data_IF_512841225087
#
_entry.id   IF_512841225087
#
_cell.length_a   1.000
_cell.length_b   1.000
_cell.length_c   1.000
_cell.angle_alpha   90.00
_cell.angle_beta   90.00
_cell.angle_gamma   90.00
#
_symmetry.space_group_name_H-M   'P 1'
#
loop_
_entity.id
_entity.type
_entity.pdbx_description
1 polymer ?
#
# COMPACT_ATOMS: atom_id res chain seq x y z
N UNK A 1 4.48 -14.50 7.21
CA UNK A 1 3.70 -13.73 7.48
C UNK A 1 3.66 -14.86 9.39
N UNK A 2 3.12 -15.99 9.61
CA UNK A 2 3.14 -16.48 10.50
C UNK A 2 3.77 -16.56 11.53
N UNK A 3 5.11 -16.02 11.24
CA UNK A 3 6.58 -16.06 12.13
C UNK A 3 6.75 -14.82 13.14
N UNK A 4 6.18 -13.37 12.12
CA UNK A 4 6.18 -12.26 12.41
C UNK A 4 4.92 -12.50 13.72
N UNK A 5 3.77 -13.00 13.63
CA UNK A 5 2.75 -12.34 13.58
C UNK A 5 3.19 -13.57 15.46
N UNK A 6 3.26 -14.79 14.98
CA UNK A 6 3.86 -15.81 16.76
C UNK A 6 4.75 -14.79 17.30
N UNK A 7 5.80 -14.13 17.08
CA UNK A 7 6.79 -13.11 17.75
C UNK A 7 6.00 -11.92 18.52
N UNK A 8 5.35 -11.69 17.74
CA UNK A 8 4.20 -10.12 17.91
C UNK A 8 3.52 -10.90 19.04
N UNK A 9 2.71 -12.13 18.88
CA UNK A 9 1.98 -12.88 19.84
C UNK A 9 2.79 -12.91 21.21
N UNK A 10 3.89 -13.44 20.82
CA UNK A 10 4.84 -13.90 21.96
C UNK A 10 5.30 -12.40 23.08
N UNK A 11 5.14 -11.59 22.58
CA UNK A 11 5.43 -9.98 23.36
C UNK A 11 6.57 -9.52 22.78
N UNK A 12 6.94 -10.39 21.63
CA UNK A 12 7.72 -8.99 21.22
C UNK A 12 7.22 -7.94 20.13
N UNK A 13 8.02 -6.73 20.34
CA UNK A 13 7.85 -5.70 19.59
C UNK A 13 8.53 -6.16 17.93
N UNK A 14 7.20 -6.01 17.58
CA UNK A 14 7.70 -6.55 15.92
C UNK A 14 6.64 -6.33 15.34
N UNK A 15 6.47 -5.73 14.02
CA UNK A 15 5.13 -5.52 12.97
C UNK A 15 6.10 -5.40 11.87
N UNK A 16 5.05 -5.70 10.77
CA UNK A 16 5.60 -5.31 9.32
C UNK A 16 4.77 -4.31 8.38
N UNK A 17 6.22 -3.27 7.21
CA UNK A 17 5.51 -2.64 6.90
C UNK A 17 4.56 -3.37 5.30
N UNK A 18 3.80 -2.89 4.93
CA UNK A 18 2.93 -3.66 3.76
C UNK A 18 2.97 -2.58 2.63
N UNK A 19 4.07 -2.54 1.63
CA UNK A 19 4.67 -1.66 0.60
C UNK A 19 3.30 -1.98 -0.51
N UNK A 20 2.12 -1.51 -0.70
CA UNK A 20 1.26 -1.55 -1.53
C UNK A 20 1.55 -0.66 -2.91
N UNK A 21 2.41 -1.09 -3.63
CA UNK A 21 2.49 -0.20 -4.81
C UNK A 21 3.19 -0.85 -6.09
N UNK A 22 2.84 -0.74 -7.09
CA UNK A 22 3.00 -1.48 -8.57
C UNK A 22 4.46 -0.60 -8.98
N UNK A 23 4.59 0.62 -8.58
CA UNK A 23 5.42 1.56 -9.02
C UNK A 23 7.30 0.87 -8.77
N UNK A 24 7.75 0.71 -10.10
CA UNK A 24 9.51 0.10 -10.52
C UNK A 24 10.13 0.71 -8.97
N UNK A 25 10.45 1.91 -8.91
CA UNK A 25 11.04 2.44 -8.25
C UNK A 25 10.93 2.33 -6.31
N UNK A 26 9.39 2.05 -6.13
CA UNK A 26 8.97 2.23 -5.16
C UNK A 26 9.59 0.96 -4.28
N UNK A 27 9.49 -0.54 -4.93
CA UNK A 27 9.28 -1.72 -5.10
C UNK A 27 10.94 -1.65 -4.90
N UNK A 28 12.05 -1.20 -5.43
CA UNK A 28 13.32 -1.40 -5.57
C UNK A 28 13.53 -0.68 -4.10
N UNK A 29 13.10 0.48 -3.96
CA UNK A 29 13.94 1.38 -2.78
C UNK A 29 13.07 0.40 -1.40
N UNK A 30 12.31 -0.37 -1.41
CA UNK A 30 11.73 -1.12 -0.37
C UNK A 30 12.50 -2.56 -0.61
N UNK A 31 13.06 -2.80 -1.55
CA UNK A 31 13.95 -4.11 -1.45
C UNK A 31 15.50 -3.65 -1.37
N UNK A 32 15.87 -2.61 -1.89
CA UNK A 32 17.47 -2.42 -1.18
C UNK A 32 17.19 -1.40 0.02
N UNK A 33 16.19 -1.38 0.85
CA UNK A 33 16.18 -0.54 1.87
C UNK A 33 16.77 -1.70 2.93
N UNK A 34 16.30 -3.27 2.70
CA UNK A 34 15.81 -4.59 3.63
C UNK A 34 17.08 -5.30 2.64
N UNK A 35 17.96 -5.14 1.51
CA UNK A 35 19.09 -5.86 1.29
C UNK A 35 20.12 -6.34 2.27
N UNK A 36 21.02 -5.46 3.27
CA UNK A 36 21.29 -5.70 4.03
C UNK A 36 21.53 -6.38 5.27
N UNK A 37 19.83 -6.77 5.53
CA UNK A 37 19.38 -7.25 6.76
C UNK A 37 18.79 -8.79 6.46
N UNK A 38 18.21 -9.23 7.73
CA UNK A 38 17.46 -10.40 8.10
C UNK A 38 16.34 -10.61 7.36
N UNK A 39 15.56 -8.97 7.09
CA UNK A 39 14.09 -8.99 7.29
C UNK A 39 13.26 -9.38 6.02
N UNK A 40 12.15 -10.06 6.44
CA UNK A 40 10.83 -10.18 5.27
C UNK A 40 10.62 -8.28 4.36
N UNK A 41 10.46 -8.37 3.22
CA UNK A 41 9.72 -7.59 2.81
C UNK A 41 8.15 -7.73 2.02
N UNK A 42 7.34 -7.18 2.63
CA UNK A 42 6.03 -7.52 1.74
C UNK A 42 5.88 -6.19 0.89
N UNK A 43 5.31 -7.07 -0.34
CA UNK A 43 5.04 -6.38 -1.56
C UNK A 43 3.57 -6.93 -1.86
N UNK A 44 2.74 -5.85 -1.87
CA UNK A 44 1.22 -5.76 -1.98
C UNK A 44 0.37 -5.41 -3.35
N UNK A 45 -0.41 -5.87 -4.35
CA UNK A 45 -0.87 -5.25 -5.03
C UNK A 45 -2.54 -5.63 -4.34
N UNK A 46 -2.97 -4.25 -4.69
CA UNK A 46 -4.85 -3.92 -4.75
C UNK A 46 -5.22 -4.43 -5.71
N UNK A 47 -6.68 -4.69 -6.44
CA UNK A 47 -7.04 -5.33 -6.92
C UNK A 47 -7.21 -4.30 -7.92
N UNK A 48 -7.25 -2.90 -7.74
CA UNK A 48 -7.43 -1.78 -8.97
C UNK A 48 -5.74 -1.79 -9.51
N UNK A 49 -4.85 -1.82 -9.04
CA UNK A 49 -3.38 -1.98 -9.49
C UNK A 49 -3.03 -3.31 -10.59
N UNK A 50 -3.51 -4.21 -10.16
CA UNK A 50 -3.36 -5.70 -10.76
C UNK A 50 -4.62 -6.79 -10.59
N UNK A 51 -4.61 -7.09 -11.70
CA UNK A 51 -6.25 -8.01 -12.14
C UNK A 51 -6.04 -9.21 -13.01
N UNK A 52 -7.04 -9.93 -13.28
CA UNK A 52 -6.89 -10.78 -14.46
C UNK A 52 -7.60 -10.38 -15.43
N UNK A 53 -7.66 -8.70 -15.57
CA UNK A 53 -7.90 -7.98 -16.90
C UNK A 53 -6.88 -6.75 -16.99
N UNK A 54 -5.76 -6.55 -15.94
CA UNK A 54 -4.41 -5.80 -16.22
C UNK A 54 -4.51 -5.09 -15.01
N UNK A 55 -6.31 -4.45 -14.56
CA UNK A 55 -5.99 -3.19 -13.82
C UNK A 55 -5.69 -2.09 -14.39
N UNK A 56 -5.47 -0.46 -13.55
CA UNK A 56 -4.66 0.14 -14.16
C UNK A 56 -2.95 0.25 -14.53
N UNK A 57 -2.50 -0.82 -14.73
CA UNK A 57 -1.17 -1.28 -14.35
C UNK A 57 -1.08 -2.05 -15.93
N UNK A 58 -1.82 -2.98 -16.13
CA UNK A 58 -1.90 -3.02 -17.31
C UNK A 58 -1.45 -5.21 -17.05
N UNK A 59 -1.25 -5.35 -15.86
CA UNK A 59 -0.62 -6.57 -15.44
C UNK A 59 -1.63 -7.13 -14.70
N UNK A 60 -1.18 -8.44 -15.04
CA UNK A 60 -2.08 -9.46 -14.49
C UNK A 60 -0.93 -10.40 -13.28
N UNK A 61 -1.74 -10.93 -12.26
CA UNK A 61 -1.14 -11.14 -10.88
C UNK A 61 0.15 -12.07 -11.09
N UNK A 62 0.41 -12.76 -12.85
CA UNK A 62 1.49 -13.68 -12.97
C UNK A 62 2.64 -12.79 -13.02
N UNK A 63 2.48 -12.12 -14.04
CA UNK A 63 3.05 -10.71 -14.79
C UNK A 63 3.58 -9.46 -13.27
N UNK A 64 2.95 -9.08 -12.21
CA UNK A 64 3.29 -8.56 -11.31
C UNK A 64 4.25 -9.26 -10.18
N UNK A 65 4.24 -10.53 -9.77
CA UNK A 65 5.19 -11.51 -9.39
C UNK A 65 6.26 -11.27 -10.59
N UNK A 66 6.50 -11.81 -11.51
CA UNK A 66 7.47 -11.66 -12.39
C UNK A 66 8.32 -10.26 -12.37
N UNK A 67 7.55 -9.18 -12.49
CA UNK A 67 7.94 -7.90 -12.32
C UNK A 67 8.66 -7.43 -11.18
N UNK A 68 8.27 -8.07 -10.10
CA UNK A 68 8.53 -8.31 -8.66
C UNK A 68 10.26 -8.76 -8.47
N UNK A 69 9.94 -10.36 -8.60
CA UNK A 69 11.19 -10.91 -9.03
C UNK A 69 12.43 -10.29 -9.65
N UNK A 70 12.04 -9.63 -11.15
CA UNK A 70 12.86 -8.96 -11.95
C UNK A 70 13.61 -8.29 -11.17
N UNK A 71 12.79 -6.87 -10.44
CA UNK A 71 13.59 -6.07 -9.90
C UNK A 71 14.46 -6.66 -8.28
N UNK A 72 14.11 -7.59 -8.09
CA UNK A 72 14.82 -8.63 -6.80
C UNK A 72 16.06 -8.62 -7.18
N UNK A 73 16.21 -9.77 -8.77
CA UNK A 73 17.15 -10.01 -9.30
C UNK A 73 18.62 -9.03 -9.49
N UNK A 74 17.77 -7.85 -10.04
CA UNK A 74 18.38 -6.80 -10.72
C UNK A 74 19.13 -6.36 -9.05
N UNK A 75 18.90 -6.01 -8.06
CA UNK A 75 19.23 -5.59 -7.07
C UNK A 75 19.80 -6.77 -5.86
N UNK A 76 19.62 -8.03 -6.75
CA UNK A 76 20.56 -8.80 -5.43
C UNK A 76 19.80 -9.15 -4.24
N UNK A 77 18.45 -8.62 -4.34
CA UNK A 77 17.21 -9.71 -3.27
C UNK A 77 16.79 -10.51 -3.32
N UNK A 78 16.88 -11.44 -2.54
CA UNK A 78 17.28 -12.95 -2.53
C UNK A 78 15.50 -13.01 -2.15
N UNK A 79 14.79 -14.02 -2.74
CA UNK A 79 13.02 -14.12 -3.52
C UNK A 79 12.80 -14.56 -2.40
N UNK A 80 13.07 -15.55 -1.61
CA UNK A 80 12.55 -16.05 -0.10
C UNK A 80 12.32 -15.37 0.42
N UNK A 81 12.35 -14.09 0.42
CA UNK A 81 12.61 -12.75 2.47
C UNK A 81 11.29 -12.28 1.36
N UNK A 82 11.01 -12.45 -0.03
CA UNK A 82 9.57 -11.37 -0.04
C UNK A 82 8.97 -12.13 -0.24
N UNK A 83 7.46 -11.31 0.69
CA UNK A 83 6.13 -11.92 0.58
C UNK A 83 5.49 -11.26 0.15
N UNK A 84 4.51 -11.81 -1.24
CA UNK A 84 4.15 -11.50 -2.24
C UNK A 84 2.20 -11.45 -1.35
N UNK A 85 2.00 -10.07 -1.45
CA UNK A 85 0.26 -10.10 -1.05
C UNK A 85 -0.66 -9.41 -1.81
N UNK A 86 -1.66 -9.82 -1.95
CA UNK A 86 -3.02 -9.37 -2.73
C UNK A 86 -4.09 -8.43 -1.54
N UNK A 87 -4.41 -7.38 -1.76
CA UNK A 87 -4.87 -6.28 -0.72
C UNK A 87 -6.29 -5.66 -1.36
N UNK A 88 -7.44 -5.66 -0.85
CA UNK A 88 -8.51 -5.18 -1.21
C UNK A 88 -8.99 -6.64 -2.46
N UNK A 89 -8.78 -8.39 -2.26
CA UNK A 89 -9.54 -8.58 -3.27
C UNK A 89 -10.54 -9.12 -2.93
N UNK A 90 -11.56 -8.65 -3.79
CA UNK A 90 -12.93 -9.12 -3.83
C UNK A 90 -13.37 -8.17 -4.66
N UNK A 91 -15.20 -7.32 -4.88
CA UNK A 91 -15.57 -6.99 -5.92
C UNK A 91 -15.12 -5.33 -6.02
N UNK A 92 -14.28 -4.68 -4.93
CA UNK A 92 -13.98 -3.36 -4.67
C UNK A 92 -13.77 -2.58 -6.53
N UNK A 93 -13.07 -3.67 -8.00
CA UNK A 93 -12.83 -3.17 -8.44
C UNK A 93 -14.52 -3.27 -9.26
N UNK A 94 -15.50 -3.26 -9.40
CA UNK A 94 -16.11 -4.08 -9.96
C UNK A 94 -17.76 -3.34 -8.94
N UNK A 95 -17.60 -2.71 -8.08
CA UNK A 95 -18.98 -1.91 -7.42
C UNK A 95 -19.79 -1.64 -8.50
N UNK A 96 -19.61 -0.85 -9.77
CA UNK A 96 -20.78 -0.72 -10.35
C UNK A 96 -21.78 -1.90 -11.14
N UNK A 97 -21.24 -3.04 -10.86
CA UNK A 97 -21.98 -4.12 -11.60
C UNK A 97 -22.81 -4.83 -10.55
N UNK A 98 -24.01 -5.53 -10.45
CA UNK A 98 -24.62 -6.57 -9.90
C UNK A 98 -23.77 -7.36 -9.17
N UNK A 99 -23.63 -7.44 -7.44
CA UNK A 99 -23.04 -8.30 -7.11
C UNK A 99 -22.99 -9.84 -7.33
N UNK A 100 -23.57 -10.37 -8.19
CA UNK A 100 -23.62 -11.45 -8.64
C UNK A 100 -21.90 -11.56 -9.58
N UNK A 101 -22.26 -10.95 -10.39
CA UNK A 101 -21.30 -10.71 -11.67
C UNK A 101 -20.07 -10.42 -10.96
N UNK A 102 -19.89 -9.04 -10.37
CA UNK A 102 -18.82 -8.77 -9.58
C UNK A 102 -18.25 -9.77 -8.61
N UNK A 103 -19.15 -10.66 -8.15
CA UNK A 103 -18.26 -11.83 -7.12
C UNK A 103 -17.67 -13.07 -8.07
N UNK A 104 -18.52 -13.50 -9.22
CA UNK A 104 -17.51 -14.29 -10.54
C UNK A 104 -16.49 -13.62 -10.50
N UNK A 105 -16.41 -12.52 -11.11
CA UNK A 105 -14.71 -11.95 -11.56
C UNK A 105 -14.17 -12.00 -10.01
N UNK A 106 -14.56 -11.30 -8.67
CA UNK A 106 -13.75 -11.62 -7.28
C UNK A 106 -13.52 -13.08 -7.49
N UNK A 107 -13.82 -14.08 -7.47
CA UNK A 107 -13.41 -15.41 -7.64
C UNK A 107 -12.55 -15.60 -8.48
N UNK A 108 -12.57 -15.23 -9.66
CA UNK A 108 -11.28 -15.52 -10.65
C UNK A 108 -9.83 -14.68 -10.19
N UNK A 109 -10.09 -13.45 -9.68
CA UNK A 109 -9.18 -12.59 -9.14
C UNK A 109 -8.46 -13.48 -8.14
N UNK A 110 -9.35 -14.01 -6.97
CA UNK A 110 -8.42 -14.96 -6.32
C UNK A 110 -8.03 -16.11 -6.73
N UNK A 111 -8.51 -16.74 -7.53
CA UNK A 111 -7.51 -17.90 -8.46
C UNK A 111 -6.53 -17.57 -9.04
N UNK A 112 -6.58 -16.16 -9.28
CA UNK A 112 -5.36 -16.06 -10.60
C UNK A 112 -4.24 -15.00 -9.34
N UNK A 113 -4.22 -14.61 -8.27
CA UNK A 113 -3.80 -14.28 -7.31
C UNK A 113 -2.70 -15.57 -6.69
N UNK A 114 -3.58 -16.42 -6.94
CA UNK A 114 -3.31 -17.47 -5.73
C UNK A 114 -2.36 -18.60 -6.71
N UNK A 115 -2.75 -19.21 -7.95
CA UNK A 115 -2.49 -19.45 -9.02
C UNK A 115 -0.32 -18.88 -9.39
N UNK A 116 -0.54 -17.46 -9.33
CA UNK A 116 0.68 -16.65 -8.99
C UNK A 116 1.47 -17.03 -8.03
N UNK A 117 1.56 -17.51 -7.12
CA UNK A 117 1.89 -18.11 -5.72
C UNK A 117 1.63 -16.61 -4.85
N UNK A 118 0.67 -16.05 -4.41
CA UNK A 118 0.66 -15.09 -3.72
C UNK A 118 0.44 -15.46 -2.66
N UNK A 119 0.70 -14.93 -1.02
CA UNK A 119 0.59 -16.19 -0.14
C UNK A 119 0.11 -15.60 0.96
N UNK A 120 -0.22 -13.82 1.30
CA UNK A 120 -0.89 -13.27 1.99
C UNK A 120 -2.46 -13.07 1.32
N UNK A 121 -3.77 -13.34 1.65
CA UNK A 121 -4.85 -12.74 1.07
C UNK A 121 -5.89 -12.13 1.95
N UNK A 122 -5.57 -10.56 1.64
CA UNK A 122 -6.83 -9.99 2.30
C UNK A 122 -7.95 -9.98 1.13
N UNK A 123 -9.12 -10.40 2.21
CA UNK A 123 -10.17 -11.25 1.81
C UNK A 123 -11.49 -9.82 1.46
N UNK A 124 -11.66 -8.73 0.64
CA UNK A 124 -12.16 -7.69 1.29
C UNK A 124 -13.99 -7.88 0.72
N UNK A 125 -14.85 -8.56 0.86
CA UNK A 125 -15.72 -7.77 0.45
C UNK A 125 -16.87 -7.10 1.36
N UNK A 126 -16.70 -5.98 2.15
CA UNK A 126 -16.93 -4.81 2.54
C UNK A 126 -17.65 -3.96 1.48
N UNK A 127 -17.53 -3.92 0.46
CA UNK A 127 -18.02 -2.73 -0.71
C UNK A 127 -19.43 -3.31 -1.05
N UNK A 128 -20.73 -2.39 -1.06
CA UNK A 128 -21.51 -2.99 -1.79
C UNK A 128 -21.56 -2.22 -3.16
N UNK A 129 -21.96 -3.83 -4.11
CA UNK A 129 -22.03 -3.64 -5.10
C UNK A 129 -23.58 -2.74 -5.80
N UNK A 130 -23.81 -2.83 -6.96
CA UNK A 130 -24.69 -2.07 -7.67
C UNK A 130 -26.32 -2.32 -7.34
N UNK A 131 -26.70 -3.52 -6.76
CA UNK A 131 -27.39 -4.17 -6.50
C UNK A 131 -27.57 -4.26 -4.81
N UNK A 132 -26.65 -4.14 -4.10
CA UNK A 132 -26.44 -4.32 -2.70
C UNK A 132 -27.40 -3.03 -1.64
N UNK A 133 -27.72 -3.52 -0.61
CA UNK A 133 -28.12 -2.38 0.22
C UNK A 133 -26.62 -1.77 0.25
N UNK A 134 -26.83 -0.46 1.29
CA UNK A 134 -26.06 0.47 2.07
C UNK A 134 -26.30 1.17 2.69
N UNK A 135 -25.24 0.52 4.40
CA UNK A 135 -24.89 -0.36 4.19
C UNK A 135 -24.70 -1.59 3.67
N UNK A 136 -23.59 -2.64 3.51
CA UNK A 136 -23.74 -3.85 3.20
C UNK A 136 -24.27 -4.70 4.79
N UNK A 137 -24.66 -5.73 4.99
CA UNK A 137 -24.93 -6.74 5.90
C UNK A 137 -23.60 -7.37 6.36
N UNK A 138 -23.05 -7.40 7.42
CA UNK A 138 -22.12 -7.72 7.95
C UNK A 138 -22.17 -9.56 7.76
N UNK A 139 -23.41 -10.37 7.48
CA UNK A 139 -23.22 -11.67 7.36
C UNK A 139 -23.25 -11.67 5.89
N UNK A 140 -23.71 -11.11 5.26
CA UNK A 140 -23.05 -11.10 3.36
C UNK A 140 -21.64 -10.68 3.09
N UNK A 141 -20.84 -9.64 4.13
CA UNK A 141 -19.96 -9.64 3.87
C UNK A 141 -18.89 -11.23 4.11
N UNK A 142 -19.14 -11.80 5.13
CA UNK A 142 -18.29 -13.09 5.80
C UNK A 142 -18.96 -14.41 4.64
N UNK A 143 -20.13 -14.45 4.07
CA UNK A 143 -20.40 -15.10 3.48
C UNK A 143 -19.35 -14.94 2.08
N UNK A 144 -19.16 -14.01 1.37
CA UNK A 144 -18.79 -13.54 0.37
C UNK A 144 -17.10 -13.63 0.65
N UNK A 145 -16.15 -13.35 1.78
CA UNK A 145 -14.95 -13.52 2.23
C UNK A 145 -14.96 -15.24 2.05
N UNK A 146 -16.15 -15.82 2.66
CA UNK A 146 -15.94 -17.31 2.78
C UNK A 146 -15.35 -18.14 1.56
N UNK A 147 -16.57 -17.64 0.43
CA UNK A 147 -16.93 -18.02 -0.82
C UNK A 147 -15.52 -17.80 -1.60
N UNK A 148 -14.57 -16.81 -1.15
CA UNK A 148 -13.41 -16.28 -1.86
C UNK A 148 -11.88 -16.89 -1.49
N UNK A 149 -12.38 -17.42 0.07
CA UNK A 149 -11.21 -18.41 0.86
C UNK A 149 -11.75 -19.88 0.28
N UNK A 150 -12.80 -20.02 -0.35
CA UNK A 150 -12.90 -21.40 -0.95
C UNK A 150 -12.58 -22.12 -1.98
N UNK A 151 -12.29 -20.56 -2.79
CA UNK A 151 -11.99 -20.43 -4.13
C UNK A 151 -10.08 -20.13 -4.00
N UNK A 152 -9.59 -19.76 -3.22
CA UNK A 152 -8.08 -19.54 -3.03
C UNK A 152 -7.55 -21.08 -2.45
N UNK A 153 -8.37 -21.95 -1.63
CA UNK A 153 -7.94 -23.22 -0.92
C UNK A 153 -7.95 -24.08 -1.92
N UNK A 154 -9.32 -24.42 -3.12
CA UNK A 154 -9.22 -25.49 -4.07
C UNK A 154 -7.94 -24.90 -4.63
N UNK A 155 -7.75 -23.26 -5.58
CA UNK A 155 -6.49 -23.29 -6.18
C UNK A 155 -5.43 -22.97 -5.72
N UNK A 156 -5.06 -23.24 -4.25
CA UNK A 156 -3.56 -23.39 -3.74
C UNK A 156 -2.83 -25.19 -4.07
N UNK A 157 -1.76 -25.15 -4.14
CA UNK A 157 -0.90 -26.16 -4.14
C UNK A 157 -0.87 -26.56 -2.85
N UNK A 158 -0.50 -28.25 -2.30
CA UNK A 158 -0.05 -28.37 -0.95
C UNK A 158 1.06 -27.76 -0.45
N UNK A 159 1.72 -27.45 -1.41
CA UNK A 159 2.88 -26.25 -0.80
C UNK A 159 2.62 -25.12 -0.51
N UNK A 160 2.01 -24.51 -1.69
CA UNK A 160 1.62 -23.04 -1.18
C UNK A 160 0.48 -22.90 -0.16
N UNK A 161 -0.21 -23.86 0.28
CA UNK A 161 -1.25 -23.71 1.65
C UNK A 161 -0.08 -23.88 2.94
N UNK A 162 0.61 -24.34 3.18
CA UNK A 162 1.33 -23.81 4.38
C UNK A 162 2.15 -22.58 4.64
N UNK A 163 2.12 -21.88 3.50
CA UNK A 163 2.30 -20.24 3.76
C UNK A 163 1.55 -19.36 3.66
N UNK A 164 0.22 -20.09 2.91
CA UNK A 164 -1.03 -19.32 2.52
C UNK A 164 -1.46 -18.95 4.08
N UNK A 165 -1.65 -17.19 3.80
CA UNK A 165 -2.48 -16.87 5.05
C UNK A 165 -3.70 -15.79 4.72
N UNK A 166 -4.76 -15.53 5.56
CA UNK A 166 -5.60 -14.63 5.36
C UNK A 166 -6.05 -13.40 6.02
N UNK A 167 -6.70 -12.03 5.35
CA UNK A 167 -6.90 -10.56 6.25
C UNK A 167 -8.35 -10.83 5.58
N UNK A 168 -9.43 -10.91 7.11
CA UNK A 168 -10.14 -10.61 6.98
C UNK A 168 -10.99 -8.71 7.55
N UNK A 169 -12.50 -8.44 7.36
CA UNK A 169 -12.42 -7.32 7.71
C UNK A 169 -14.19 -7.15 7.36
N UNK A 170 -14.97 -6.30 8.12
CA UNK A 170 -16.19 -5.67 7.48
C UNK A 170 -16.27 -4.53 7.34
N UNK A 171 -15.36 -3.50 8.13
CA UNK A 171 -14.50 -2.02 8.18
C UNK A 171 -13.92 -1.79 7.79
N UNK A 172 -13.63 -2.19 6.26
CA UNK A 172 -11.91 -1.87 5.76
C UNK A 172 -12.59 -0.43 5.16
N UNK A 173 -11.21 0.50 5.58
CA UNK A 173 -11.20 1.61 4.41
C UNK A 173 -11.35 1.85 3.24
N UNK A 174 -11.58 2.66 2.97
CA UNK A 174 -11.39 3.01 1.43
C UNK A 174 -9.87 3.39 0.58
N UNK A 175 -9.75 2.52 -0.37
CA UNK A 175 -7.90 2.40 -0.78
C UNK A 175 -7.76 3.59 -1.04
N UNK A 176 -6.64 4.30 -0.70
CA UNK A 176 -6.05 5.56 -1.16
C UNK A 176 -6.68 6.80 -0.41
N UNK A 177 -7.21 6.64 0.88
CA UNK A 177 -7.62 8.05 2.07
C UNK A 177 -9.01 8.36 1.26
N UNK A 178 -9.46 9.10 2.27
CA UNK A 178 -11.01 9.65 1.96
C UNK A 178 -11.09 10.72 0.99
N UNK A 179 -11.86 10.66 -0.03
CA UNK A 179 -12.38 11.33 -1.07
C UNK A 179 -12.70 12.89 -0.48
N UNK A 180 -13.34 13.03 0.51
CA UNK A 180 -14.41 14.19 1.11
C UNK A 180 -12.88 14.44 2.57
N UNK A 181 -13.44 15.69 2.49
CA UNK A 181 -12.83 16.37 3.78
C UNK A 181 -13.18 16.25 4.92
N UNK A 182 -12.05 14.83 5.97
CA UNK A 182 -12.63 14.07 7.15
C UNK A 182 -12.58 15.14 7.94
N UNK A 183 -14.08 15.35 8.50
CA UNK A 183 -14.09 15.56 10.07
C UNK A 183 -14.07 15.00 11.17
N UNK A 184 -14.22 13.49 11.31
CA UNK A 184 -13.98 12.28 12.51
C UNK A 184 -13.89 11.63 11.90
N UNK A 185 -12.98 10.80 12.33
CA UNK A 185 -12.86 9.07 12.08
C UNK A 185 -12.98 8.71 13.55
N UNK A 186 -14.19 7.87 13.62
CA UNK A 186 -14.56 6.70 14.34
C UNK A 186 -13.63 5.19 14.65
N UNK A 187 -13.12 5.24 16.04
CA UNK A 187 -12.51 4.09 16.16
C UNK A 187 -12.93 2.74 15.91
N UNK A 188 -13.05 1.90 15.49
CA UNK A 188 -13.78 0.29 15.27
C UNK A 188 -13.89 0.07 17.25
N UNK A 189 -15.61 -0.54 17.51
CA UNK A 189 -15.31 -0.96 18.54
C UNK A 189 -14.84 -2.28 18.66
N UNK A 190 -14.57 -2.93 20.01
CA UNK A 190 -13.74 -3.99 20.59
C UNK A 190 -15.11 -4.79 20.25
N UNK A 191 -16.59 -4.80 20.33
CA UNK A 191 -17.40 -5.69 20.35
C UNK A 191 -17.78 -5.41 18.58
N UNK A 192 -17.53 -4.70 17.67
CA UNK A 192 -18.04 -4.94 16.56
C UNK A 192 -16.49 -5.72 15.73
N UNK A 193 -15.69 -5.87 16.38
CA UNK A 193 -14.11 -6.13 15.52
C UNK A 193 -14.54 -8.06 16.03
N UNK A 194 -15.19 -8.51 17.53
CA UNK A 194 -15.52 -9.31 18.01
C UNK A 194 -16.51 -9.71 17.04
N UNK A 195 -17.59 -9.61 16.83
CA UNK A 195 -18.47 -9.78 15.81
C UNK A 195 -18.47 -9.77 14.67
N UNK A 196 -17.59 -9.42 13.56
CA UNK A 196 -16.98 -9.61 12.61
C UNK A 196 -16.18 -10.81 12.56
N UNK A 197 -15.40 -11.33 13.80
CA UNK A 197 -14.58 -12.71 13.80
C UNK A 197 -15.90 -13.65 13.74
N UNK A 198 -16.78 -13.31 14.98
CA UNK A 198 -17.80 -14.79 15.12
C UNK A 198 -18.50 -14.99 13.57
N UNK A 199 -19.03 -13.68 13.16
CA UNK A 199 -19.81 -13.54 11.79
C UNK A 199 -18.90 -14.38 10.63
N UNK A 200 -17.48 -14.39 10.40
CA UNK A 200 -16.99 -14.72 9.32
C UNK A 200 -16.03 -16.74 10.08
N UNK A 201 -16.11 -16.56 11.12
CA UNK A 201 -15.83 -18.19 11.84
C UNK A 201 -17.18 -19.02 11.09
N UNK A 202 -18.18 -18.57 11.17
CA UNK A 202 -19.53 -18.71 11.31
C UNK A 202 -19.89 -19.36 9.44
N UNK A 203 -19.32 -18.26 8.76
CA UNK A 203 -19.59 -18.39 7.12
C UNK A 203 -18.49 -19.67 6.75
N UNK A 204 -17.20 -19.44 7.38
CA UNK A 204 -16.27 -20.25 6.64
C UNK A 204 -16.67 -21.86 7.09
N UNK A 205 -17.08 -21.86 8.14
CA UNK A 205 -17.32 -23.76 8.71
C UNK A 205 -18.16 -24.05 8.37
N UNK A 206 -19.29 -23.01 8.23
CA UNK A 206 -20.50 -23.79 6.61
C UNK A 206 -19.56 -24.01 5.54
N UNK A 207 -18.60 -23.75 5.37
CA UNK A 207 -18.12 -24.01 4.26
C UNK A 207 -17.03 -25.00 4.09
N UNK A 208 -17.12 -26.05 5.51
CA UNK A 208 -15.91 -26.43 5.84
C UNK A 208 -14.60 -25.92 5.69
N UNK A 209 -14.10 -24.70 5.53
CA UNK A 209 -13.14 -23.82 5.77
C UNK A 209 -12.42 -23.87 7.00
N UNK A 210 -12.41 -24.96 8.14
CA UNK A 210 -12.18 -24.57 9.50
C UNK A 210 -10.09 -24.57 9.27
N UNK A 211 -10.07 -25.95 8.48
CA UNK A 211 -8.08 -25.36 8.21
C UNK A 211 -7.77 -23.96 7.69
N UNK A 212 -8.39 -23.44 7.23
CA UNK A 212 -8.28 -21.97 6.44
C UNK A 212 -8.34 -20.72 7.69
N UNK A 213 -9.48 -20.91 8.46
CA UNK A 213 -9.65 -20.57 9.49
C UNK A 213 -8.28 -20.05 10.43
N UNK A 214 -7.21 -21.17 10.60
CA UNK A 214 -6.47 -21.35 11.72
C UNK A 214 -5.23 -20.44 10.70
N UNK A 215 -5.49 -20.01 9.65
CA UNK A 215 -4.47 -19.46 8.50
C UNK A 215 -5.01 -17.99 8.48
N UNK A 216 -6.37 -17.61 9.49
CA UNK A 216 -6.83 -16.12 9.34
C UNK A 216 -5.35 -15.15 10.57
N UNK A 217 -4.86 -14.53 9.87
CA UNK A 217 -3.65 -13.93 10.65
C UNK A 217 -4.00 -12.60 11.45
N UNK A 218 -4.91 -11.60 10.83
CA UNK A 218 -5.20 -10.24 11.30
C UNK A 218 -6.80 -9.87 10.24
N UNK A 219 -7.52 -9.35 11.11
CA UNK A 219 -8.60 -8.84 11.24
C UNK A 219 -8.20 -6.57 10.49
N UNK A 220 -8.80 -6.42 9.34
CA UNK A 220 -9.32 -5.18 9.43
C UNK A 220 -10.00 -4.33 10.28
N UNK A 221 -9.46 -3.03 10.65
CA UNK A 221 -10.20 -2.31 11.65
C UNK A 221 -10.20 -1.12 11.51
N UNK A 222 -10.77 0.14 11.86
CA UNK A 222 -10.16 1.68 11.79
C UNK A 222 -9.70 1.88 13.09
N UNK A 223 -8.52 2.02 13.29
CA UNK A 223 -7.80 2.18 14.34
C UNK A 223 -8.02 3.67 14.75
N UNK A 224 -8.72 4.44 13.90
CA UNK A 224 -8.89 6.18 14.25
C UNK A 224 -6.99 6.87 13.26
N UNK A 225 -6.94 6.43 12.33
CA UNK A 225 -6.38 6.93 11.17
C UNK A 225 -6.64 7.06 10.30
N UNK A 226 -6.53 8.10 9.57
CA UNK A 226 -7.03 8.20 8.50
C UNK A 226 -6.44 9.85 7.51
N UNK A 227 -6.23 9.79 6.52
CA UNK A 227 -5.75 11.08 5.70
C UNK A 227 -6.81 11.48 4.09
N UNK A 228 -6.94 12.84 3.91
CA UNK A 228 -7.50 13.17 3.19
C UNK A 228 -6.49 13.97 1.73
N UNK A 229 -7.11 15.07 1.26
CA UNK A 229 -5.81 15.62 0.13
C UNK A 229 -5.19 16.65 1.23
N UNK A 230 -5.67 17.27 2.25
CA UNK A 230 -4.68 18.28 3.33
C UNK A 230 -4.64 17.92 4.48
N UNK A 231 -5.40 17.16 5.29
CA UNK A 231 -5.41 16.50 6.55
C UNK A 231 -4.97 15.34 6.82
N UNK A 232 -4.01 14.95 7.86
CA UNK A 232 -3.96 13.86 8.41
C UNK A 232 -4.89 13.64 9.95
N UNK A 233 -5.60 12.39 9.95
CA UNK A 233 -6.15 11.87 11.36
C UNK A 233 -4.85 11.33 12.10
N UNK A 234 -4.13 11.67 13.28
CA UNK A 234 -3.11 11.34 13.99
C UNK A 234 -3.73 10.22 15.05
N UNK A 235 -2.93 9.00 15.05
CA UNK A 235 -3.74 7.86 15.68
C UNK A 235 -3.18 8.30 17.43
N UNK A 236 -4.14 7.73 18.14
CA UNK A 236 -4.56 8.38 19.41
C UNK A 236 -4.77 6.64 20.13
N UNK A 237 -4.04 6.22 21.08
CA UNK A 237 -3.41 4.96 22.02
C UNK A 237 -4.39 4.67 22.79
N UNK A 238 -5.37 6.44 23.23
CA UNK A 238 -6.14 6.14 24.54
C UNK A 238 -7.59 5.77 23.46
N UNK A 239 -8.10 6.51 22.45
CA UNK A 239 -9.18 5.72 21.75
C UNK A 239 -9.46 4.33 21.19
N UNK A 240 -8.49 3.85 21.18
CA UNK A 240 -8.01 2.04 20.82
C UNK A 240 -8.04 1.63 22.00
N UNK A 241 -7.53 1.76 22.54
CA UNK A 241 -7.34 0.99 24.15
C UNK A 241 -8.03 -0.48 24.56
N UNK A 242 -9.46 -0.21 23.99
CA UNK A 242 -10.63 -1.30 24.35
C UNK A 242 -10.45 -2.28 23.10
N UNK A 243 -10.23 -1.59 22.30
CA UNK A 243 -9.50 -2.36 20.79
C UNK A 243 -8.77 -3.28 20.56
N UNK A 244 -7.24 -2.84 20.93
CA UNK A 244 -6.09 -3.44 21.48
C UNK A 244 -6.19 -4.47 22.62
N UNK A 245 -6.77 -3.89 23.80
CA UNK A 245 -6.82 -4.94 24.93
C UNK A 245 -8.02 -6.39 24.49
N UNK A 246 -8.82 -6.26 23.46
CA UNK A 246 -9.90 -7.51 22.61
C UNK A 246 -8.71 -8.19 22.23
N UNK A 247 -8.14 -7.95 21.08
CA UNK A 247 -6.97 -8.57 20.10
C UNK A 247 -6.03 -9.50 21.08
N UNK A 248 -5.51 -8.97 21.97
CA UNK A 248 -4.44 -9.92 22.99
C UNK A 248 -4.90 -11.27 23.07
N UNK A 249 -6.57 -11.58 23.60
CA UNK A 249 -6.80 -12.78 23.60
C UNK A 249 -7.28 -13.45 22.33
N UNK A 250 -6.93 -13.49 21.41
CA UNK A 250 -6.69 -13.95 19.84
C UNK A 250 -5.18 -14.10 19.63
N UNK A 251 -5.51 -15.18 18.60
CA UNK A 251 -4.02 -15.56 17.99
C UNK A 251 -3.68 -14.87 16.61
N UNK A 252 -4.62 -13.52 16.73
CA UNK A 252 -4.56 -12.79 15.48
C UNK A 252 -4.21 -11.54 16.03
N UNK A 253 -3.83 -10.38 14.65
CA UNK A 253 -3.32 -8.78 15.00
C UNK A 253 -3.96 -8.25 14.46
N UNK A 254 -4.20 -6.69 14.74
CA UNK A 254 -4.48 -6.28 13.19
C UNK A 254 -3.95 -5.65 12.33
N UNK A 255 -4.60 -5.61 11.36
CA UNK A 255 -4.23 -4.83 9.94
C UNK A 255 -4.68 -3.90 9.59
N UNK A 256 -3.91 -2.39 9.76
CA UNK A 256 -3.97 -0.98 9.87
C UNK A 256 -4.16 -0.51 8.44
N UNK A 257 -4.92 -0.13 8.08
CA UNK A 257 -5.06 0.88 6.50
C UNK A 257 -5.22 2.33 6.63
N UNK A 258 -4.43 2.78 5.93
CA UNK A 258 -4.54 4.46 5.72
C UNK A 258 -3.59 4.80 6.94
N UNK A 259 -2.70 4.25 6.60
CA UNK A 259 -1.91 4.57 8.40
C UNK A 259 -0.85 5.67 7.40
N UNK A 260 -0.38 6.01 6.17
CA UNK A 260 0.48 6.97 5.46
C UNK A 260 0.43 8.13 6.58
N UNK A 261 1.80 8.71 6.36
CA UNK A 261 1.48 10.28 7.27
C UNK A 261 1.76 10.26 8.55
N UNK A 262 1.75 9.05 9.36
CA UNK A 262 1.90 9.26 10.75
C UNK A 262 3.11 9.25 11.05
N UNK A 263 3.09 9.70 12.48
CA UNK A 263 4.63 9.97 12.93
C UNK A 263 5.39 8.49 13.00
N UNK A 264 6.45 8.77 13.70
CA UNK A 264 7.57 7.60 13.73
C UNK A 264 6.86 6.27 15.28
N UNK A 265 6.69 7.83 16.06
CA UNK A 265 5.84 7.10 17.39
C UNK A 265 4.56 7.14 17.17
N UNK A 266 3.77 7.63 16.14
CA UNK A 266 2.45 6.66 16.13
C UNK A 266 2.22 5.22 15.47
N UNK A 267 3.12 5.27 14.54
CA UNK A 267 3.58 4.07 14.55
C UNK A 267 4.18 2.74 15.50
N UNK A 268 4.85 3.33 16.00
CA UNK A 268 5.36 2.39 17.36
C UNK A 268 4.37 1.83 17.96
N UNK A 269 3.15 2.78 18.34
CA UNK A 269 2.27 2.82 19.06
C UNK A 269 1.54 2.11 18.92
N UNK A 270 0.76 2.17 17.22
CA UNK A 270 0.22 0.98 16.50
C UNK A 270 0.96 -0.20 16.78
N UNK A 271 1.65 -0.46 16.37
CA UNK A 271 2.49 -2.08 16.78
C UNK A 271 2.40 -2.33 17.95
N UNK A 272 2.70 -1.25 18.95
CA UNK A 272 2.52 -1.84 20.57
C UNK A 272 0.85 -2.25 20.62
N UNK A 273 0.18 -1.42 20.20
CA UNK A 273 -1.27 -1.71 20.23
C UNK A 273 -1.98 -2.99 19.43
N UNK A 274 -1.14 -3.53 19.11
CA UNK A 274 -1.25 -5.26 18.28
C UNK A 274 -1.42 -4.79 16.90
N UNK A 275 -1.69 -3.37 16.19
CA UNK A 275 -1.77 -3.04 14.29
C UNK A 275 -0.23 -3.47 13.85
N UNK A 276 0.09 -4.72 14.26
CA UNK A 276 0.99 -5.65 13.90
C UNK A 276 1.40 -5.51 11.92
N UNK A 277 0.48 -5.24 11.19
CA UNK A 277 0.67 -5.07 9.72
C UNK A 277 0.08 -3.74 9.64
N UNK A 278 1.17 -3.05 9.26
CA UNK A 278 0.90 -1.47 8.64
C UNK A 278 1.05 -1.32 7.29
N UNK A 279 -0.28 -0.82 6.47
CA UNK A 279 -0.44 -1.11 5.05
C UNK A 279 -0.07 0.56 4.71
N UNK A 280 1.04 0.97 3.33
CA UNK A 280 1.70 1.97 2.91
C UNK A 280 1.58 2.13 1.68
N UNK A 281 1.13 3.22 1.11
CA UNK A 281 0.74 3.28 -0.61
C UNK A 281 0.92 4.66 -1.01
N UNK A 282 -0.30 5.66 -0.77
CA UNK A 282 -0.11 7.01 -1.20
C UNK A 282 1.00 7.66 -0.55
N UNK A 283 2.24 7.54 0.29
CA UNK A 283 3.42 8.20 0.93
C UNK A 283 4.55 7.61 0.49
N UNK A 284 4.51 6.21 -0.37
CA UNK A 284 5.79 6.23 -0.82
C UNK A 284 5.43 6.81 -2.33
N UNK A 285 4.50 6.63 -2.93
CA UNK A 285 4.62 7.65 -4.57
C UNK A 285 4.35 8.82 -4.50
N UNK A 286 3.71 9.55 -3.30
CA UNK A 286 4.07 11.10 -2.78
C UNK A 286 5.81 11.28 -2.55
N UNK A 287 6.63 10.57 -1.77
CA UNK A 287 8.05 10.68 -1.97
C UNK A 287 8.19 10.70 -2.70
N UNK A 288 8.27 9.40 -3.89
CA UNK A 288 8.80 9.59 -5.47
C UNK A 288 8.24 11.02 -5.89
N UNK A 289 6.98 11.29 -5.85
CA UNK A 289 7.13 13.13 -6.42
C UNK A 289 7.56 13.80 -6.25
N UNK A 290 8.12 13.82 -4.91
CA UNK A 290 8.51 14.83 -4.37
C UNK A 290 9.85 14.62 -4.53
N UNK A 291 10.76 13.81 -4.93
CA UNK A 291 11.92 13.57 -5.57
C UNK A 291 12.18 14.03 -6.97
N UNK A 292 11.02 13.70 -7.55
CA UNK A 292 10.66 13.71 -9.37
C UNK A 292 10.55 15.45 -9.60
N UNK A 293 9.83 16.07 -8.41
CA UNK A 293 9.77 17.45 -8.48
C UNK A 293 11.16 18.62 -7.85
N UNK A 294 11.85 17.98 -6.91
CA UNK A 294 12.81 18.58 -6.46
C UNK A 294 13.81 18.59 -7.45
N UNK A 295 13.93 17.06 -8.36
CA UNK A 295 14.97 17.22 -9.41
C UNK A 295 14.55 17.59 -10.60
N UNK A 296 13.10 18.10 -10.93
CA UNK A 296 13.07 18.72 -12.33
C UNK A 296 13.13 20.10 -11.64
N UNK A 297 13.33 20.85 -10.68
CA UNK A 297 13.70 22.41 -10.03
C UNK A 297 15.21 22.30 -10.64
N UNK A 298 15.84 21.19 -9.97
CA UNK A 298 17.79 21.39 -10.39
C UNK A 298 17.64 20.79 -11.83
N UNK A 299 16.72 20.60 -12.41
CA UNK A 299 17.16 20.69 -14.06
C UNK A 299 17.10 21.97 -14.60
N UNK A 300 16.23 22.50 -13.97
CA UNK A 300 15.98 24.45 -14.56
C UNK A 300 17.26 24.77 -14.43
N UNK A 301 17.86 24.70 -13.51
CA UNK A 301 18.95 25.48 -13.45
C UNK A 301 20.50 24.82 -14.05
N UNK A 302 20.32 23.52 -14.33
CA UNK A 302 21.69 22.86 -15.39
C UNK A 302 21.66 22.52 -16.46
N UNK A 303 20.28 22.92 -16.79
CA UNK A 303 19.91 21.83 -18.43
C UNK A 303 19.92 23.20 -19.24
N UNK A 304 19.81 23.06 -20.32
CA UNK A 304 19.08 24.62 -21.44
C UNK A 304 17.34 23.93 -21.80
N UNK A 305 16.32 25.22 -22.08
CA UNK A 305 15.26 24.87 -21.75
C UNK A 305 14.98 24.01 -22.91
N UNK A 306 15.73 24.23 -23.87
CA UNK A 306 14.82 23.39 -25.07
C UNK A 306 15.68 21.42 -24.61
N UNK A 307 16.24 21.28 -23.67
CA UNK A 307 16.71 20.00 -23.74
C UNK A 307 16.08 19.30 -22.27
N UNK A 308 15.74 20.26 -21.50
CA UNK A 308 14.81 19.72 -20.11
C UNK A 308 13.48 18.68 -20.67
N UNK A 309 13.42 17.72 -19.45
CA UNK A 309 12.19 17.22 -19.41
C UNK A 309 11.31 17.47 -19.72
N UNK A 310 10.76 18.89 -19.15
CA UNK A 310 9.43 18.96 -18.67
C UNK A 310 8.08 18.39 -18.51
N UNK A 311 9.16 17.45 -17.15
CA UNK A 311 8.01 16.33 -15.87
C UNK A 311 6.65 17.04 -15.72
N UNK A 312 7.06 18.00 -14.94
CA UNK A 312 5.83 18.50 -14.41
C UNK A 312 5.17 19.41 -15.28
N UNK A 313 5.42 19.80 -16.33
CA UNK A 313 4.14 20.40 -17.30
C UNK A 313 3.57 19.09 -18.34
N UNK A 314 4.41 17.92 -18.23
CA UNK A 314 3.84 16.79 -18.82
C UNK A 314 3.34 15.95 -17.86
N UNK A 315 2.89 16.07 -17.48
CA UNK A 315 2.11 15.07 -15.81
C UNK A 315 0.90 15.73 -15.89
N UNK A 316 0.60 17.32 -15.63
CA UNK A 316 -0.33 18.68 -15.93
C UNK A 316 -1.46 18.53 -17.54
N UNK A 317 -0.50 18.51 -18.33
CA UNK A 317 -1.14 17.59 -19.89
C UNK A 317 -1.84 16.55 -19.98
N UNK A 318 -1.04 15.60 -19.28
CA UNK A 318 -1.93 13.94 -19.13
C UNK A 318 -3.08 14.43 -18.02
N UNK A 319 -3.05 14.42 -16.81
CA UNK A 319 -3.98 14.48 -16.14
C UNK A 319 -5.03 15.48 -16.50
N UNK A 320 -5.36 16.94 -17.14
CA UNK A 320 -6.05 17.27 -17.62
C UNK A 320 -6.70 16.50 -18.64
N UNK A 321 -5.69 15.92 -19.71
CA UNK A 321 -6.27 15.16 -20.38
C UNK A 321 -7.63 14.19 -20.56
N UNK A 322 -6.73 13.46 -19.10
CA UNK A 322 -7.43 11.87 -18.89
C UNK A 322 -7.76 11.86 -17.11
N UNK A 323 -9.04 12.76 -17.27
CA UNK A 323 -9.22 13.16 -15.79
C UNK A 323 -10.01 12.05 -14.77
N UNK A 324 -10.02 10.99 -15.36
CA UNK A 324 -10.71 9.96 -15.22
C UNK A 324 -10.59 9.77 -14.10
N UNK A 325 -8.97 9.91 -13.59
CA UNK A 325 -8.62 9.10 -11.90
C UNK A 325 -8.49 9.84 -10.68
N UNK A 326 -8.97 11.73 -11.54
CA UNK A 326 -8.65 12.78 -9.91
C UNK A 326 -9.95 13.27 -9.89
N UNK A 327 -10.78 13.82 -11.24
CA UNK A 327 -11.74 14.91 -11.40
C UNK A 327 -13.09 14.42 -10.24
N UNK A 328 -13.01 13.33 -9.80
CA UNK A 328 -14.26 12.87 -9.19
C UNK A 328 -13.94 12.72 -7.47
N UNK A 329 -12.73 13.03 -7.38
CA UNK A 329 -12.31 13.05 -5.78
C UNK A 329 -11.61 14.16 -5.18
N UNK A 330 -10.95 15.13 -5.98
CA UNK A 330 -9.96 16.57 -6.26
C UNK A 330 -11.14 17.50 -5.96
N UNK A 331 -11.01 18.41 -5.08
CA UNK A 331 -11.66 19.30 -4.87
C UNK A 331 -12.29 20.48 -5.84
N UNK A 332 -13.25 21.28 -5.49
CA UNK A 332 -13.97 21.35 -7.18
C UNK A 332 -13.87 22.63 -7.72
N UNK A 333 -13.38 23.20 -6.93
CA UNK A 333 -12.43 24.77 -8.14
C UNK A 333 -11.26 24.48 -8.49
N UNK A 334 -11.41 25.10 -9.70
CA UNK A 334 -9.71 25.04 -10.54
C UNK A 334 -8.59 25.20 -9.97
N UNK A 335 -8.48 26.19 -8.97
CA UNK A 335 -7.40 26.31 -8.41
C UNK A 335 -7.21 25.46 -7.26
N UNK A 336 -8.51 24.87 -6.63
CA UNK A 336 -7.91 23.89 -5.32
C UNK A 336 -7.00 22.82 -6.18
N UNK A 337 -8.04 21.83 -7.38
CA UNK A 337 -7.79 20.75 -8.12
C UNK A 337 -6.59 21.36 -8.48
N UNK A 338 -6.09 22.31 -9.29
CA UNK A 338 -4.46 22.75 -9.86
C UNK A 338 -3.32 22.00 -8.37
N UNK A 339 -3.95 22.62 -7.46
CA UNK A 339 -2.96 22.07 -6.13
C UNK A 339 -2.93 20.97 -5.75
N UNK A 340 -3.80 20.22 -5.54
CA UNK A 340 -4.85 18.74 -5.41
C UNK A 340 -3.67 17.88 -6.53
N UNK A 341 -3.64 18.15 -7.71
CA UNK A 341 -2.89 17.48 -8.89
C UNK A 341 -1.95 17.44 -8.50
N UNK A 342 -1.00 18.12 -7.75
CA UNK A 342 0.56 18.53 -7.35
C UNK A 342 0.85 17.36 -6.00
N UNK A 343 0.18 18.42 -4.87
CA UNK A 343 0.03 18.33 -3.79
C UNK A 343 -0.67 17.61 -2.69
N UNK A 344 -1.68 16.70 -3.09
CA UNK A 344 -3.14 16.25 -2.33
C UNK A 344 -2.02 14.76 -1.96
N UNK A 345 -2.28 14.46 -0.50
CA UNK A 345 -2.15 13.17 -0.02
C UNK A 345 -2.46 11.94 -0.34
N UNK A 346 -3.74 12.43 -1.25
CA UNK A 346 -3.72 11.19 -2.19
C UNK A 346 -3.31 10.57 -3.01
N UNK A 347 -2.24 11.53 -3.49
CA UNK A 347 -1.57 11.70 -4.64
C UNK A 347 -1.97 10.06 -5.76
N UNK A 348 -2.79 10.90 -6.30
CA UNK A 348 -3.71 10.50 -7.44
C UNK A 348 -2.57 10.29 -8.64
N UNK A 349 -1.50 11.13 -8.67
CA UNK A 349 -0.61 11.40 -10.16
C UNK A 349 0.10 9.17 -9.87
N UNK A 350 -0.19 8.91 -8.75
CA UNK A 350 0.11 7.18 -8.63
C UNK A 350 -0.30 6.67 -9.97
N UNK A 351 -1.94 6.55 -10.43
CA UNK A 351 -2.63 6.15 -11.56
C UNK A 351 -1.98 6.76 -12.78
N UNK A 352 -1.18 7.78 -13.14
CA UNK A 352 -0.47 7.89 -14.32
C UNK A 352 1.21 7.47 -14.89
N UNK A 353 2.04 7.52 -13.54
CA UNK A 353 3.24 6.80 -13.68
C UNK A 353 3.31 5.95 -15.02
N UNK A 354 2.52 5.05 -14.92
CA UNK A 354 2.35 3.84 -15.86
C UNK A 354 2.46 4.79 -17.65
N UNK A 355 1.70 6.14 -17.59
CA UNK A 355 1.45 6.59 -19.18
C UNK A 355 2.78 6.89 -19.69
N UNK A 356 2.69 6.59 -20.59
CA UNK A 356 4.00 6.68 -22.49
C UNK A 356 4.58 7.74 -21.61
N UNK A 357 3.96 8.93 -21.78
CA UNK A 357 4.93 10.13 -21.90
C UNK A 357 5.46 10.53 -20.89
N UNK A 358 4.57 10.77 -19.58
CA UNK A 358 5.01 10.29 -18.27
C UNK A 358 6.33 9.81 -18.14
N UNK A 359 6.42 8.45 -18.18
CA UNK A 359 7.51 7.86 -18.01
C UNK A 359 8.74 8.38 -18.92
N UNK A 360 8.28 8.76 -20.33
CA UNK A 360 9.46 9.01 -21.26
C UNK A 360 10.41 10.48 -20.58
N UNK A 361 9.41 11.56 -19.94
CA UNK A 361 9.81 12.66 -19.30
C UNK A 361 10.56 12.39 -18.11
N UNK A 362 9.98 11.14 -16.89
CA UNK A 362 11.07 10.70 -16.10
C UNK A 362 12.45 9.99 -16.14
N UNK A 363 12.47 9.54 -17.59
CA UNK A 363 13.97 9.03 -17.97
C UNK A 363 14.24 10.23 -18.53
N UNK A 364 14.00 11.10 -19.08
CA UNK A 364 15.21 12.15 -19.83
C UNK A 364 15.11 12.88 -18.51
N UNK A 365 14.71 12.90 -17.80
CA UNK A 365 15.13 14.10 -16.17
C UNK A 365 16.16 13.19 -15.69
N UNK A 366 15.98 12.01 -15.61
CA UNK A 366 17.33 11.32 -14.98
C UNK A 366 18.40 11.14 -15.98
N UNK A 367 18.07 11.42 -17.03
CA UNK A 367 19.33 11.20 -18.10
C UNK A 367 19.95 12.43 -17.83
N UNK A 368 19.37 13.37 -17.96
CA UNK A 368 19.93 14.50 -18.06
C UNK A 368 20.89 15.25 -17.04
N UNK A 369 20.23 14.52 -15.65
CA UNK A 369 20.76 15.04 -14.82
C UNK A 369 21.90 13.88 -13.75
N UNK A 370 22.10 12.16 -14.73
CA UNK A 370 23.12 11.82 -14.42
C UNK A 370 24.04 12.40 -15.36
N UNK A 371 24.08 12.77 -16.49
CA UNK A 371 25.23 13.56 -17.01
C UNK A 371 25.88 14.64 -16.83
N UNK A 372 24.95 15.47 -15.84
CA UNK A 372 25.19 16.57 -15.35
C UNK A 372 25.68 16.55 -13.67
N UNK A 373 27.06 17.21 -13.72
CA UNK A 373 27.36 17.13 -11.68
C UNK A 373 26.40 17.83 -11.29
N UNK A 374 25.54 17.03 -10.03
CA UNK A 374 24.82 17.80 -8.89
C UNK A 374 25.01 18.74 -8.09
N UNK A 375 25.23 20.30 -8.12
CA UNK A 375 25.75 20.63 -7.32
C UNK A 375 25.11 20.42 -5.75
N UNK A 376 26.19 20.35 -5.00
CA UNK A 376 25.51 20.05 -3.42
C UNK A 376 24.99 21.03 -2.94
N UNK A 377 24.92 22.14 -3.51
CA UNK A 377 24.00 23.84 -2.60
C UNK A 377 22.52 23.30 -3.50
N UNK A 378 22.57 23.12 -4.87
CA UNK A 378 20.94 22.61 -5.11
C UNK A 378 20.52 21.29 -4.72
N UNK A 379 21.28 20.24 -4.00
CA UNK A 379 20.88 19.28 -3.41
C UNK A 379 20.15 19.93 -1.90
N UNK A 380 20.71 20.43 -1.59
CA UNK A 380 20.86 21.12 0.39
C UNK A 380 19.17 21.99 -0.08
N UNK A 381 19.29 22.44 -1.51
CA UNK A 381 18.15 23.46 -1.52
C UNK A 381 16.55 22.94 -1.72
N UNK A 382 16.96 21.62 -2.40
CA UNK A 382 15.77 20.56 -2.93
C UNK A 382 15.56 19.82 -1.98
N UNK A 383 16.27 18.77 -1.22
CA UNK A 383 16.72 17.45 -0.64
C UNK A 383 17.49 17.63 0.58
N UNK A 384 17.26 18.50 1.09
CA UNK A 384 17.88 18.78 2.63
C UNK A 384 18.19 17.48 3.40
N UNK A 385 17.91 16.34 3.56
CA UNK A 385 17.78 15.14 4.46
C UNK A 385 18.62 14.33 3.38
N UNK A 386 18.72 14.31 2.02
CA UNK A 386 19.87 13.51 1.39
C UNK A 386 20.63 13.99 1.04
N UNK A 387 20.96 15.82 1.71
CA UNK A 387 22.17 16.30 1.35
C UNK A 387 23.09 15.91 2.64
N UNK A 388 22.38 15.46 3.98
CA UNK A 388 22.84 14.91 5.15
C UNK A 388 23.25 13.82 4.81
N UNK A 389 22.52 13.23 4.17
CA UNK A 389 23.36 11.71 4.03
C UNK A 389 24.35 11.49 2.96
N UNK A 390 24.61 13.00 2.23
CA UNK A 390 25.69 13.01 1.16
C UNK A 390 26.68 13.47 2.42
N UNK A 391 26.71 14.22 3.18
CA UNK A 391 27.56 14.44 3.86
C UNK A 391 28.38 13.57 4.60
N UNK A 392 27.41 12.58 5.11
CA UNK A 392 28.11 11.49 5.87
C UNK A 392 28.46 10.09 4.75
N UNK A 393 28.36 10.45 3.31
CA UNK A 393 28.92 9.65 2.85
C UNK A 393 28.54 8.33 2.84
N UNK A 394 26.99 8.41 3.06
CA UNK A 394 26.18 6.95 2.97
C UNK A 394 25.11 6.91 1.86
N UNK A 395 25.10 8.08 0.65
CA UNK A 395 24.35 8.39 -0.37
C UNK A 395 25.36 8.99 -1.32
N UNK A 396 25.35 8.39 -2.51
CA UNK A 396 25.92 9.16 -3.68
C UNK A 396 24.78 10.20 -3.91
N UNK A 397 25.52 11.59 -5.23
CA UNK A 397 24.73 12.19 -5.65
C UNK A 397 24.67 12.08 -6.89
N UNK A 398 23.63 10.45 -7.14
CA UNK A 398 23.15 10.56 -8.55
C UNK A 398 21.49 10.56 -8.51
N UNK A 399 20.79 11.00 -9.46
CA UNK A 399 19.66 11.20 -9.54
C UNK A 399 18.46 9.97 -9.32
N UNK A 400 19.06 8.63 -9.14
CA UNK A 400 18.23 7.49 -9.12
C UNK A 400 18.42 7.34 -7.73
N UNK A 401 19.48 7.50 -6.61
CA UNK A 401 19.97 7.19 -5.66
C UNK A 401 19.32 7.59 -4.38
N UNK A 402 19.47 9.60 -4.95
CA UNK A 402 18.50 10.28 -4.39
C UNK A 402 16.96 9.92 -4.36
N UNK A 403 16.32 9.83 -5.67
CA UNK A 403 14.88 9.16 -5.66
C UNK A 403 14.41 8.07 -4.52
N UNK A 404 15.68 7.27 -4.63
CA UNK A 404 14.99 5.87 -4.10
C UNK A 404 15.24 6.31 -2.48
N UNK A 405 16.33 6.96 -1.96
CA UNK A 405 16.66 7.23 -0.32
C UNK A 405 15.13 8.31 -0.08
N UNK A 406 14.44 9.19 -1.18
CA UNK A 406 13.70 9.78 -0.36
C UNK A 406 12.48 9.21 -0.55
N UNK A 407 12.37 7.78 -1.28
CA UNK A 407 11.32 7.21 -0.45
C UNK A 407 11.75 6.05 0.03
N UNK A 408 12.54 5.56 0.82
CA UNK A 408 13.29 5.19 1.90
C UNK A 408 12.99 5.82 3.53
N UNK A 409 12.48 7.26 2.78
CA UNK A 409 12.56 8.36 4.42
C UNK A 409 11.26 7.80 4.76
N UNK A 410 9.94 7.48 3.94
CA UNK A 410 8.91 6.89 4.27
C UNK A 410 9.27 5.52 5.32
N UNK A 411 9.85 4.17 4.09
CA UNK A 411 10.21 3.13 4.64
C UNK A 411 10.64 3.21 6.21
N UNK A 412 11.45 4.39 6.37
CA UNK A 412 12.31 4.16 7.94
C UNK A 412 11.44 4.73 8.76
N UNK A 413 10.76 5.54 8.95
CA UNK A 413 9.66 5.95 9.60
C UNK A 413 8.88 4.47 10.31
N UNK A 414 8.24 4.18 9.37
CA UNK A 414 7.69 2.21 9.63
C UNK A 414 8.70 1.81 9.92
N UNK A 415 9.88 1.49 10.06
CA UNK A 415 10.75 0.19 10.51
C UNK A 415 10.69 0.88 11.94
N UNK A 416 11.16 1.91 12.41
CA UNK A 416 11.28 2.43 13.68
C UNK A 416 9.87 2.16 14.56
N UNK A 417 8.56 2.49 13.94
CA UNK A 417 7.30 0.95 14.43
C UNK A 417 7.67 0.09 14.63
N UNK A 418 7.86 -0.54 13.45
CA UNK A 418 7.67 -2.25 13.22
C UNK A 418 9.14 -2.74 14.31
N UNK A 419 10.16 -2.50 14.33
CA UNK A 419 11.30 -2.96 15.01
C UNK A 419 11.28 -2.43 16.54
N UNK A 420 12.26 -3.47 17.00
CA UNK A 420 12.70 -3.54 18.64
C UNK A 420 13.76 -3.10 18.88
N UNK A 421 14.63 -2.82 17.50
CA UNK A 421 15.59 -1.83 17.10
C UNK A 421 15.18 -0.48 17.37
N UNK A 422 16.26 0.33 18.24
CA UNK A 422 16.01 1.99 17.62
C UNK A 422 17.16 2.22 16.94
N UNK A 423 16.92 2.68 15.32
CA UNK A 423 17.98 3.00 14.58
C UNK A 423 17.73 4.28 15.06
#
# INVERSE_FOLDING_TARGET
MKDIISRHKAGEHIGICSVCSAHPLVIEAALRFDLHTNNKVLIEATSNQVNQFGGYTGMQPADFRDFVNKIAQDVGFPSERIILGGDHLGPNCWQGEPAAEAMEKSVDLIKAYVAAGFSKIHLDASMSCADDPVPLDPAVVAERAARLCQAAEETASDELKRHLTYVIGTEVPVPGGEASTIGSVHVTRAQDAAATLETHEAAFRKLGLDAALERVIAIVVQPGVEFDHTQIIHYQPEAAKALSAWIEGTPMVYEAHSTDYQSRQAYRALVRDHYAILKVGPALTFALREAIFALAQMENELVAPESRSRVMEVIDEVMLNEPGYWKKYYRPTWSQAMVDIHFSLSDRIRYYWPHPRIRQSVEKLIANLTETKLPLGLISQYMPVQFERLSLNELAAVPHDLILDKIQDVLRAYRYGCSSEIA
#
